data_IF_472677318954
#
_entry.id   IF_472677318954
#
_cell.length_a   1.000
_cell.length_b   1.000
_cell.length_c   1.000
_cell.angle_alpha   90.00
_cell.angle_beta   90.00
_cell.angle_gamma   90.00
#
_symmetry.space_group_name_H-M   'P 1'
#
loop_
_entity.id
_entity.type
_entity.pdbx_description
1 polymer ?
#
# COMPACT_ATOMS: atom_id res chain seq x y z
N UNK A 1 20.56 10.18 -10.41
CA UNK A 1 19.96 9.60 -9.19
C UNK A 1 18.35 9.20 -10.28
N UNK A 2 18.82 7.43 -10.66
CA UNK A 2 18.15 6.53 -11.37
C UNK A 2 16.61 5.99 -10.83
N UNK A 3 15.48 6.14 -11.68
CA UNK A 3 14.18 5.85 -10.96
C UNK A 3 14.30 4.61 -10.14
N UNK A 4 14.03 3.80 -9.17
CA UNK A 4 14.22 2.80 -8.72
C UNK A 4 13.00 2.03 -9.20
N UNK A 5 12.26 1.27 -10.05
CA UNK A 5 11.06 0.88 -10.52
C UNK A 5 11.14 -0.45 -9.84
N UNK A 6 10.63 -0.47 -8.81
CA UNK A 6 10.22 -1.60 -8.15
C UNK A 6 8.98 -2.08 -8.71
N UNK A 7 9.67 -3.89 -8.84
CA UNK A 7 8.18 -4.43 -9.69
C UNK A 7 7.67 -5.27 -8.42
N UNK A 8 6.72 -4.95 -7.61
CA UNK A 8 6.30 -5.24 -6.35
C UNK A 8 5.29 -6.49 -7.02
N UNK A 9 4.81 -7.72 -6.47
CA UNK A 9 3.55 -8.47 -6.07
C UNK A 9 2.68 -8.02 -5.53
N UNK A 10 1.39 -7.76 -5.34
CA UNK A 10 0.79 -7.06 -4.10
C UNK A 10 -0.30 -8.58 -4.52
N UNK A 11 -0.51 -8.92 -3.33
CA UNK A 11 -2.10 -9.75 -3.12
C UNK A 11 -3.09 -9.13 -1.87
N UNK A 12 -4.34 -9.09 -2.20
CA UNK A 12 -5.14 -8.34 -1.37
C UNK A 12 -5.81 -9.73 -0.85
N UNK A 13 -6.08 -9.41 0.43
CA UNK A 13 -7.26 -10.26 1.22
C UNK A 13 -8.51 -9.35 1.98
N UNK A 14 -9.83 -9.35 2.15
CA UNK A 14 -10.96 -8.69 3.12
C UNK A 14 -10.62 -9.99 4.14
N UNK A 15 -10.27 -9.28 4.83
CA UNK A 15 -10.14 -9.44 6.88
C UNK A 15 -11.55 -9.28 6.99
N UNK A 16 -12.51 -8.35 6.70
CA UNK A 16 -14.11 -8.37 7.42
C UNK A 16 -14.38 -6.70 5.97
N UNK A 17 -16.04 -6.80 6.49
CA UNK A 17 -16.36 -5.42 5.43
C UNK A 17 -15.18 -4.34 5.78
N UNK A 18 -14.56 -4.26 6.97
CA UNK A 18 -14.04 -2.27 6.77
C UNK A 18 -12.20 -2.86 6.60
N UNK A 19 -11.90 -4.33 6.87
CA UNK A 19 -10.06 -4.43 6.64
C UNK A 19 -10.04 -5.04 5.29
N UNK A 20 -8.98 -4.54 4.80
CA UNK A 20 -8.26 -5.46 3.82
C UNK A 20 -7.02 -5.46 3.88
N UNK A 21 -6.19 -6.69 3.96
CA UNK A 21 -4.66 -6.58 3.90
C UNK A 21 -4.46 -6.92 3.35
N UNK A 22 -3.37 -6.30 2.70
CA UNK A 22 -2.56 -5.94 0.70
C UNK A 22 -1.33 -7.13 1.65
N UNK A 23 -0.63 -7.82 1.17
CA UNK A 23 0.83 -8.35 1.27
C UNK A 23 1.54 -8.09 0.14
N UNK A 24 2.45 -7.74 0.26
CA UNK A 24 3.82 -7.32 -0.74
C UNK A 24 5.12 -7.46 -0.86
N UNK A 25 5.42 -7.84 -2.08
CA UNK A 25 7.25 -8.66 -2.37
C UNK A 25 7.67 -8.20 -3.37
N UNK A 26 8.50 -7.85 -3.66
CA UNK A 26 9.43 -7.42 -4.82
C UNK A 26 9.42 -9.29 -5.25
N UNK A 27 9.32 -8.51 -6.44
CA UNK A 27 9.64 -9.93 -7.37
C UNK A 27 10.76 -10.72 -8.36
N UNK A 28 11.67 -9.26 -8.09
CA UNK A 28 13.28 -9.20 -8.55
C UNK A 28 14.13 -10.48 -7.48
N UNK A 29 14.76 -11.72 -8.14
CA UNK A 29 15.78 -12.75 -8.13
C UNK A 29 16.82 -11.86 -6.93
N UNK A 30 16.96 -12.39 -5.60
CA UNK A 30 18.27 -12.15 -4.79
C UNK A 30 17.62 -10.40 -3.86
N UNK A 31 16.37 -9.90 -4.46
CA UNK A 31 16.02 -8.74 -3.58
C UNK A 31 14.85 -8.68 -2.61
N UNK A 32 15.40 -8.75 -1.19
CA UNK A 32 15.09 -9.43 -0.14
C UNK A 32 14.27 -7.86 0.16
N UNK A 33 12.80 -7.56 -0.34
CA UNK A 33 11.61 -6.82 -0.14
C UNK A 33 10.90 -7.42 0.07
N UNK A 34 9.86 -6.62 1.32
CA UNK A 34 8.59 -7.67 1.30
C UNK A 34 7.91 -6.63 2.54
N UNK A 35 6.36 -6.41 3.15
CA UNK A 35 5.83 -6.00 3.90
C UNK A 35 4.21 -5.93 3.68
N UNK A 36 3.56 -6.00 4.40
CA UNK A 36 1.92 -5.46 4.39
C UNK A 36 1.36 -4.70 4.76
N UNK A 37 0.34 -4.27 4.34
CA UNK A 37 -0.65 -2.97 4.79
C UNK A 37 -2.05 -3.15 5.45
N UNK A 38 -2.33 -2.67 6.47
CA UNK A 38 -3.96 -3.13 6.64
C UNK A 38 -4.48 -1.71 6.34
N UNK A 39 -5.89 -1.80 5.50
CA UNK A 39 -6.27 -0.57 5.01
C UNK A 39 -7.89 -0.77 5.87
N UNK A 40 -8.48 0.43 6.13
CA UNK A 40 -9.57 0.22 7.23
C UNK A 40 -10.26 1.06 6.40
N UNK A 41 -11.34 0.52 5.51
CA UNK A 41 -12.63 1.35 4.69
C UNK A 41 -14.00 2.12 5.97
N UNK A 42 -13.72 3.61 6.27
CA UNK A 42 -14.28 4.21 6.83
C UNK A 42 -15.59 4.45 6.08
N UNK A 43 -16.75 3.70 6.56
CA UNK A 43 -17.99 3.63 6.23
C UNK A 43 -18.77 5.13 5.33
N UNK A 44 -17.85 6.62 5.46
CA UNK A 44 -17.85 7.62 4.68
C UNK A 44 -17.73 7.90 3.37
N UNK A 45 -16.65 7.06 3.36
CA UNK A 45 -16.58 7.01 1.89
C UNK A 45 -15.67 7.54 0.72
N UNK A 46 -14.96 8.26 1.21
CA UNK A 46 -13.78 9.51 1.16
C UNK A 46 -12.44 8.95 1.38
N UNK A 47 -12.33 8.29 2.42
CA UNK A 47 -10.68 8.28 2.99
C UNK A 47 -10.22 7.32 3.58
N UNK A 48 -9.49 6.43 3.17
CA UNK A 48 -8.33 4.80 3.59
C UNK A 48 -7.64 5.30 4.14
N UNK A 49 -7.41 5.16 5.54
CA UNK A 49 -6.80 4.71 6.58
C UNK A 49 -6.12 3.51 6.50
N UNK A 50 -4.91 3.45 6.67
CA UNK A 50 -3.69 2.32 6.96
C UNK A 50 -2.43 2.37 7.41
N UNK A 51 -2.38 1.40 7.92
CA UNK A 51 -1.17 0.99 9.17
C UNK A 51 -0.25 0.14 7.76
N UNK A 52 1.05 0.19 7.58
CA UNK A 52 2.26 -0.76 7.10
C UNK A 52 3.12 -1.02 8.09
N UNK A 53 3.74 -2.12 7.36
CA UNK A 53 5.19 -2.90 8.09
C UNK A 53 5.87 -3.15 6.77
N UNK A 54 7.09 -3.01 6.65
CA UNK A 54 7.63 -3.99 5.67
C UNK A 54 9.40 -3.41 5.67
N UNK A 55 10.04 -4.57 4.95
CA UNK A 55 11.30 -4.59 5.03
C UNK A 55 11.98 -3.77 4.28
N UNK A 56 12.59 -2.93 3.72
CA UNK A 56 13.29 -1.72 3.10
C UNK A 56 15.10 -2.62 2.37
N UNK A 57 15.24 -3.09 1.36
CA UNK A 57 16.33 -3.61 1.09
C UNK A 57 17.48 -2.62 1.03
N UNK A 58 17.17 -1.13 1.16
CA UNK A 58 18.31 -0.22 0.81
C UNK A 58 19.00 0.25 2.52
N UNK A 59 17.67 0.55 3.30
CA UNK A 59 17.55 0.97 4.71
C UNK A 59 17.84 -0.24 5.47
N UNK A 60 18.18 -1.67 4.80
CA UNK A 60 18.29 -2.76 5.38
C UNK A 60 17.06 -3.21 6.87
N UNK A 61 16.20 -2.43 6.94
CA UNK A 61 15.41 -2.36 8.14
C UNK A 61 14.00 -2.26 7.86
N UNK A 62 13.24 -2.49 9.55
CA UNK A 62 11.87 -2.08 8.82
C UNK A 62 11.28 -0.87 9.18
N UNK A 63 10.32 -0.80 8.08
CA UNK A 63 10.02 0.41 7.51
C UNK A 63 8.59 0.45 8.15
N UNK A 64 7.91 1.41 9.00
CA UNK A 64 6.73 1.21 9.45
C UNK A 64 5.91 2.80 9.21
N UNK A 65 4.72 2.70 9.23
CA UNK A 65 3.93 4.11 9.26
C UNK A 65 2.36 4.00 8.61
N UNK A 66 2.15 5.24 8.69
CA UNK A 66 0.51 5.44 8.33
C UNK A 66 0.18 6.10 6.74
N UNK A 67 -0.61 5.24 5.84
CA UNK A 67 -0.70 5.72 4.32
C UNK A 67 -2.14 6.04 4.90
N UNK A 68 -2.42 7.77 4.29
CA UNK A 68 -3.75 8.52 4.11
C UNK A 68 -4.39 8.54 2.44
N UNK A 69 -5.36 7.74 2.15
CA UNK A 69 -5.79 7.52 0.59
C UNK A 69 -7.24 8.61 0.80
N UNK A 70 -6.81 9.86 0.41
CA UNK A 70 -8.50 10.96 -0.18
C UNK A 70 -8.38 11.07 -1.67
N UNK A 71 -9.84 10.74 -1.45
CA UNK A 71 -10.59 10.79 -3.00
C UNK A 71 -10.37 11.88 -3.36
N UNK A 72 -9.52 12.14 -4.61
CA UNK A 72 -9.63 13.71 -5.25
C UNK A 72 -11.06 13.34 -6.25
N UNK A 73 -11.85 14.47 -6.02
CA UNK A 73 -12.86 14.80 -6.60
C UNK A 73 -12.43 15.14 -7.77
N UNK A 74 -12.07 14.23 -9.00
CA UNK A 74 -12.09 14.58 -10.11
C UNK A 74 -13.16 15.29 -10.80
N UNK A 75 -13.14 16.91 -10.89
CA UNK A 75 -14.15 17.60 -11.40
C UNK A 75 -14.19 17.21 -13.37
N UNK A 76 -14.71 16.21 -13.44
CA UNK A 76 -15.12 15.99 -14.99
C UNK A 76 -16.21 15.95 -14.73
N UNK A 77 -17.29 16.95 -14.60
CA UNK A 77 -18.21 17.95 -14.55
C UNK A 77 -18.95 17.92 -16.56
N UNK A 78 -19.14 17.37 -16.83
CA UNK A 78 -20.15 17.98 -18.28
C UNK A 78 -19.04 18.34 -19.25
N UNK A 79 -19.47 16.68 -20.23
CA UNK A 79 -20.58 16.86 -21.27
C UNK A 79 -21.35 15.63 -21.74
#
# INVERSE_FOLDING_TARGET
>A
VGDLKSDLLLIGRFISDEFIRIDYKNKEPGVFQWGVCILRFMSRGKKLNAKFIGYGPESQKLVFGDIFLEAVENHFSKK
#
